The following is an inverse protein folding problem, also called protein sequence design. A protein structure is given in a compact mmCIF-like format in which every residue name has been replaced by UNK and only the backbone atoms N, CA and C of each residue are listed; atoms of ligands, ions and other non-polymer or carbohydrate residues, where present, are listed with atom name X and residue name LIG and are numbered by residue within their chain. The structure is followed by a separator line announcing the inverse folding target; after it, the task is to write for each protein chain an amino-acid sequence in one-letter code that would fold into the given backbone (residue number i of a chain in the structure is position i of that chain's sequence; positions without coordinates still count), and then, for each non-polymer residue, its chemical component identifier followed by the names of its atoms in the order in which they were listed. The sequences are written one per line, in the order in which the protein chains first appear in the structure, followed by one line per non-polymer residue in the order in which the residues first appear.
data_IF_954856436642
#
_entry.id   IF_954856436642
#
_cell.length_a   1.000
_cell.length_b   1.000
_cell.length_c   1.000
_cell.angle_alpha   90.00
_cell.angle_beta   90.00
_cell.angle_gamma   90.00
#
_symmetry.space_group_name_H-M   'P 1'
#
loop_
_entity.id
_entity.type
_entity.pdbx_description
1 polymer ?
#
# COMPACT_ATOMS: atom_id res chain seq x y z
N UNK A 1 8.42 14.16 -13.92
CA UNK A 1 7.24 13.93 -12.64
C UNK A 1 7.72 12.35 -11.74
N UNK A 2 8.30 12.04 -10.84
CA UNK A 2 8.49 10.81 -10.56
C UNK A 2 7.74 9.78 -10.60
N UNK A 3 8.00 8.55 -11.23
CA UNK A 3 6.93 7.74 -11.92
C UNK A 3 6.18 6.83 -10.52
N UNK A 4 5.25 7.43 -10.09
CA UNK A 4 4.70 6.53 -8.66
C UNK A 4 3.37 5.74 -9.83
N UNK A 5 2.91 4.81 -9.55
CA UNK A 5 1.96 4.20 -10.38
C UNK A 5 1.19 3.67 -8.99
N UNK A 6 0.13 4.42 -8.87
CA UNK A 6 -0.76 4.46 -8.09
C UNK A 6 -1.95 3.56 -7.98
N UNK A 7 -2.08 2.41 -7.32
CA UNK A 7 -3.38 1.56 -7.70
C UNK A 7 -4.25 2.10 -6.45
N UNK A 8 -5.29 1.91 -6.78
CA UNK A 8 -6.55 1.88 -5.46
C UNK A 8 -7.09 0.92 -5.53
N UNK A 9 -6.88 0.80 -3.58
CA UNK A 9 -7.70 -0.46 -3.27
C UNK A 9 -9.21 -0.15 -2.81
N UNK A 10 -10.15 -0.75 -2.60
CA UNK A 10 -11.24 -0.39 -1.99
C UNK A 10 -11.20 -0.10 -0.22
N UNK A 11 -11.90 0.97 0.15
CA UNK A 11 -11.79 1.79 1.26
C UNK A 11 -12.00 0.57 2.31
N UNK A 12 -12.93 -0.30 2.27
CA UNK A 12 -13.61 -1.53 3.06
C UNK A 12 -13.87 -2.81 2.48
N UNK A 13 -13.30 -3.88 3.29
CA UNK A 13 -13.26 -5.14 3.02
C UNK A 13 -12.42 -5.55 1.75
N UNK A 14 -11.51 -4.60 1.61
CA UNK A 14 -10.23 -5.56 0.35
C UNK A 14 -9.92 -6.62 0.64
N UNK A 15 -9.84 -7.29 1.91
CA UNK A 15 -9.36 -8.92 2.16
C UNK A 15 -10.15 -9.24 0.88
N UNK A 16 -11.54 -9.21 0.35
CA UNK A 16 -11.90 -10.31 -0.22
C UNK A 16 -11.78 -9.91 -1.81
N UNK A 17 -10.95 -9.32 -1.79
CA UNK A 17 -10.23 -9.27 -3.36
C UNK A 17 -8.73 -9.31 -3.19
N UNK A 18 -8.24 -9.90 -2.20
CA UNK A 18 -6.90 -10.04 -2.08
C UNK A 18 -6.12 -11.04 -2.98
N UNK A 19 -6.68 -12.27 -3.54
CA UNK A 19 -6.04 -12.82 -4.86
C UNK A 19 -5.74 -11.85 -6.07
N UNK A 20 -6.83 -11.61 -6.24
CA UNK A 20 -6.89 -10.38 -7.56
C UNK A 20 -6.05 -9.08 -7.70
N UNK A 21 -5.45 -8.59 -5.98
CA UNK A 21 -4.48 -7.72 -5.41
C UNK A 21 -3.30 -8.05 -5.79
N UNK A 22 -2.86 -9.87 -4.96
CA UNK A 22 -1.85 -9.91 -5.21
C UNK A 22 -0.91 -10.19 -6.74
N UNK A 23 -2.07 -10.88 -7.50
CA UNK A 23 -1.81 -10.69 -8.80
C UNK A 23 -1.61 -9.85 -9.50
N UNK A 24 -2.64 -8.78 -9.62
CA UNK A 24 -2.24 -7.02 -9.86
C UNK A 24 -0.58 -6.91 -9.65
N UNK A 25 -0.43 -6.76 -8.85
CA UNK A 25 0.52 -6.77 -7.97
C UNK A 25 1.69 -7.06 -8.76
N UNK A 26 1.43 -8.31 -9.00
CA UNK A 26 3.00 -9.24 -9.57
C UNK A 26 3.06 -8.81 -11.10
N UNK A 27 1.83 -8.37 -11.56
CA UNK A 27 1.92 -8.30 -12.85
C UNK A 27 2.63 -6.80 -13.25
N UNK A 28 2.99 -6.05 -12.27
CA UNK A 28 3.80 -4.74 -12.11
C UNK A 28 5.64 -5.30 -12.55
N UNK A 29 5.90 -4.42 -13.05
CA UNK A 29 7.45 -4.63 -13.52
C UNK A 29 8.11 -3.59 -12.81
N UNK A 30 9.22 -4.12 -13.00
CA UNK A 30 10.64 -3.15 -12.47
C UNK A 30 9.78 -2.12 -11.42
N UNK A 31 9.38 -2.78 -10.27
CA UNK A 31 8.98 -2.07 -8.77
C UNK A 31 9.91 -2.81 -8.11
N UNK A 32 10.50 -1.84 -7.29
CA UNK A 32 11.45 -2.05 -6.32
C UNK A 32 11.06 -1.67 -4.67
N UNK A 33 9.95 -1.83 -4.68
CA UNK A 33 9.33 -1.62 -3.67
C UNK A 33 7.53 -0.85 -3.41
N UNK A 34 6.96 -2.41 -2.70
CA UNK A 34 5.58 -1.93 -2.80
C UNK A 34 5.23 -0.73 -1.57
N UNK A 35 4.15 0.33 -1.19
CA UNK A 35 3.84 0.55 0.14
C UNK A 35 2.27 0.28 -0.46
N UNK A 36 2.00 -0.05 1.27
CA UNK A 36 0.71 -0.70 1.34
C UNK A 36 0.30 -0.75 2.36
N UNK A 37 -0.73 0.39 2.56
CA UNK A 37 -1.85 0.90 3.39
C UNK A 37 -3.45 0.26 3.25
N UNK A 38 -4.03 -0.88 3.59
CA UNK A 38 -4.92 -1.52 3.27
C UNK A 38 -5.52 -2.55 4.81
N UNK A 39 -5.58 -1.70 6.12
CA UNK A 39 -5.62 -2.29 7.04
C UNK A 39 -5.45 -3.98 7.54
N UNK A 40 -6.37 -4.95 7.98
CA UNK A 40 -5.88 -6.35 7.92
C UNK A 40 -5.51 -7.36 6.11
N UNK A 41 -6.10 -6.15 5.32
CA UNK A 41 -5.25 -6.58 3.71
C UNK A 41 -3.94 -6.24 3.33
N UNK A 42 -3.52 -4.96 3.69
CA UNK A 42 -2.23 -5.10 3.84
C UNK A 42 -0.92 -5.94 4.72
N UNK A 43 -1.41 -6.11 5.39
CA UNK A 43 -0.50 -7.49 5.78
C UNK A 43 -0.34 -8.65 5.69
N UNK A 44 -1.64 -9.26 4.77
CA UNK A 44 -1.44 -10.31 3.94
C UNK A 44 -1.00 -10.06 2.90
N UNK A 45 -1.48 -8.91 2.19
CA UNK A 45 -0.85 -8.49 0.87
C UNK A 45 0.90 -8.62 0.73
N UNK A 46 1.61 -7.98 2.05
CA UNK A 46 2.79 -7.22 2.17
C UNK A 46 3.53 -9.10 2.41
N UNK A 47 2.60 -10.21 2.69
CA UNK A 47 3.74 -11.51 2.70
C UNK A 47 3.69 -11.94 1.82
N UNK A 48 2.37 -12.10 1.05
CA UNK A 48 2.02 -12.98 -0.13
C UNK A 48 3.36 -12.30 -1.37
N UNK A 49 3.19 -10.87 -1.31
CA UNK A 49 4.58 -10.19 -2.46
C UNK A 49 5.87 -10.63 -1.34
N UNK A 50 5.84 -11.02 -0.60
CA UNK A 50 7.23 -11.04 -0.24
C UNK A 50 7.68 -13.12 -0.13
N UNK A 51 6.82 -13.19 -0.02
CA UNK A 51 7.25 -15.08 -0.57
C UNK A 51 7.07 -15.27 -2.19
N UNK A 52 6.95 -14.20 -2.90
CA UNK A 52 6.96 -13.73 -4.58
C UNK A 52 8.64 -13.35 -4.82
N UNK A 53 9.26 -13.33 -3.72
CA UNK A 53 10.30 -12.06 -4.02
C UNK A 53 10.18 -10.82 -4.20
N UNK A 54 9.43 -10.61 -4.05
CA UNK A 54 9.14 -8.53 -4.17
C UNK A 54 9.34 -7.60 -2.21
N UNK A 55 9.92 -6.58 -2.31
CA UNK A 55 9.97 -6.04 -1.41
C UNK A 55 8.61 -5.14 -1.45
N UNK A 56 7.81 -5.49 0.20
CA UNK A 56 7.06 -5.00 0.40
C UNK A 56 6.57 -4.42 1.49
N UNK A 57 5.86 -3.30 1.89
CA UNK A 57 6.14 -2.54 3.83
C UNK A 57 4.62 -2.78 3.94
N UNK A 58 4.10 -2.85 4.68
CA UNK A 58 2.72 -2.32 5.09
C UNK A 58 3.38 -1.57 5.87
N UNK A 59 2.50 0.04 5.55
CA UNK A 59 2.75 0.77 6.45
C UNK A 59 1.42 1.51 7.00
N UNK A 60 -0.02 0.63 7.21
CA UNK A 60 -0.92 1.02 7.90
C UNK A 60 -1.48 2.66 7.42
N UNK A 61 -1.24 3.38 8.75
CA UNK A 61 -2.02 4.89 8.95
C UNK A 61 -1.09 5.84 9.05
N UNK A 62 0.29 5.55 8.60
CA UNK A 62 1.01 6.40 8.48
C UNK A 62 0.70 7.31 8.32
N UNK A 63 0.24 7.81 7.29
CA UNK A 63 -0.20 9.77 6.83
C UNK A 63 -0.99 9.92 8.40
N UNK A 64 -1.81 9.22 8.96
CA UNK A 64 -2.54 9.90 10.08
C UNK A 64 -1.98 9.91 10.89
N UNK A 65 -0.94 8.87 11.29
CA UNK A 65 0.43 9.46 12.38
C UNK A 65 0.78 10.92 11.94
N UNK A 66 1.55 10.66 10.72
CA UNK A 66 2.12 12.02 10.44
C UNK A 66 1.47 13.46 10.35
N UNK A 67 0.25 13.22 9.90
CA UNK A 67 -0.39 14.69 10.24
C UNK A 67 -1.10 14.63 11.88
N UNK A 68 -0.90 14.02 12.56
CA UNK A 68 -1.66 14.15 14.05
C UNK A 68 -0.06 14.88 14.51
N UNK A 69 1.39 14.28 14.33
CA UNK A 69 2.66 15.42 14.97
C UNK A 69 2.90 16.36 14.03
N UNK A 70 2.63 16.66 12.73
CA UNK A 70 2.76 17.92 11.90
C UNK A 70 1.33 18.15 11.35
N UNK A 71 0.44 19.21 12.21
CA UNK A 71 -0.98 19.59 11.75
C UNK A 71 -0.64 20.58 11.13
N UNK A 72 0.42 21.76 10.77
CA UNK A 72 0.17 22.74 10.22
C UNK A 72 0.55 22.44 8.68
N UNK A 73 0.93 20.69 8.52
CA UNK A 73 0.84 20.41 7.05
C UNK A 73 -0.69 20.41 6.72
N UNK A 74 -1.27 20.06 7.33
CA UNK A 74 -2.78 20.25 6.39
C UNK A 74 -3.53 21.27 5.86
N UNK A 75 -3.10 22.75 6.58
CA UNK A 75 -3.26 23.70 6.41
C UNK A 75 -2.63 24.51 5.28
N UNK A 76 -1.72 23.99 4.63
CA UNK A 76 -0.68 24.40 3.29
C UNK A 76 -1.83 23.93 2.37
N UNK A 77 -2.49 23.09 2.16
CA UNK A 77 -3.40 22.57 0.93
C UNK A 77 -4.75 23.20 0.76
#
# INVERSE_FOLDING_TARGET
MPGWISGRVKDTDAYNDIDQLTEQCLMKKEIDLFLIAAGPAGTVLSARLADNGKTALDIGNLVSSYNTVFPEQLQAE
#
